data_IF_603508314609
#
_entry.id   IF_603508314609
#
_cell.length_a   1.000
_cell.length_b   1.000
_cell.length_c   1.000
_cell.angle_alpha   90.00
_cell.angle_beta   90.00
_cell.angle_gamma   90.00
#
_symmetry.space_group_name_H-M   'P 1'
#
loop_
_entity.id
_entity.type
_entity.pdbx_description
1 polymer ?
#
# COMPACT_ATOMS: atom_id res chain seq x y z
N UNK A 1 -5.96 0.97 19.92
CA UNK A 1 -6.78 -0.31 19.54
C UNK A 1 -6.62 0.09 17.82
N UNK A 2 -7.56 1.29 17.49
CA UNK A 2 -8.04 1.15 15.96
C UNK A 2 -6.91 1.27 15.12
N UNK A 3 -6.09 2.06 15.53
CA UNK A 3 -4.75 2.55 14.73
C UNK A 3 -3.71 1.58 14.30
N UNK A 4 -3.54 0.83 15.37
CA UNK A 4 -3.19 -0.97 15.63
C UNK A 4 -3.63 -1.78 14.14
N UNK A 5 -4.99 -1.67 14.57
CA UNK A 5 -5.58 -2.89 13.75
C UNK A 5 -5.51 -2.49 12.16
N UNK A 6 -5.39 -1.14 11.78
CA UNK A 6 -4.92 -0.55 10.59
C UNK A 6 -3.58 -1.06 9.98
N UNK A 7 -2.61 -0.70 10.71
CA UNK A 7 -1.52 -0.97 10.45
C UNK A 7 -1.34 -2.70 10.49
N UNK A 8 -1.83 -3.46 11.18
CA UNK A 8 -1.66 -4.68 11.09
C UNK A 8 -2.57 -5.14 9.68
N UNK A 9 -3.34 -4.44 9.23
CA UNK A 9 -3.65 -4.69 7.71
C UNK A 9 -2.93 -4.72 6.56
N UNK A 10 -2.27 -3.54 7.00
CA UNK A 10 -1.73 -2.30 5.90
C UNK A 10 -0.53 -3.89 5.98
N UNK A 11 0.37 -4.17 6.89
CA UNK A 11 1.59 -5.09 7.12
C UNK A 11 1.01 -6.51 6.37
N UNK A 12 -0.43 -6.82 6.66
CA UNK A 12 -0.98 -8.11 6.06
C UNK A 12 -0.70 -7.94 4.56
N UNK A 13 -1.16 -7.04 4.24
CA UNK A 13 -1.42 -6.53 2.71
C UNK A 13 -0.22 -6.64 1.77
N UNK A 14 0.97 -5.93 2.66
CA UNK A 14 2.06 -5.86 2.37
C UNK A 14 3.13 -7.04 2.36
N UNK A 15 2.80 -8.11 3.01
CA UNK A 15 3.17 -9.29 3.49
C UNK A 15 2.85 -10.49 2.23
N UNK A 16 1.62 -9.93 1.27
CA UNK A 16 1.11 -10.61 -0.32
C UNK A 16 0.22 -11.66 0.71
N UNK A 17 -0.33 -11.23 1.85
CA UNK A 17 -2.36 -12.20 2.04
C UNK A 17 -3.03 -11.90 1.00
N UNK A 18 -3.75 -12.06 0.74
CA UNK A 18 -4.90 -12.29 -0.03
C UNK A 18 -6.14 -11.07 0.95
N UNK A 19 -6.66 -10.44 -0.01
CA UNK A 19 -8.01 -9.84 1.31
C UNK A 19 -9.04 -10.53 1.91
N UNK A 20 -9.15 -11.48 1.15
CA UNK A 20 -9.90 -12.36 1.89
C UNK A 20 -9.45 -13.25 3.37
N UNK A 21 -8.36 -13.46 3.06
CA UNK A 21 -7.40 -13.82 4.38
C UNK A 21 -7.01 -12.11 5.49
N UNK A 22 -7.15 -11.20 5.06
CA UNK A 22 -7.11 -9.85 5.79
C UNK A 22 -8.51 -9.57 6.51
N UNK A 23 -9.63 -9.75 5.35
CA UNK A 23 -10.92 -9.59 6.07
C UNK A 23 -10.92 -10.52 7.12
N UNK A 24 -10.63 -11.95 6.66
CA UNK A 24 -11.21 -13.05 8.28
C UNK A 24 -10.24 -12.68 9.20
N UNK A 25 -9.29 -12.64 9.04
CA UNK A 25 -8.35 -12.04 10.21
C UNK A 25 -8.67 -11.08 11.55
N UNK A 26 -9.12 -9.95 10.45
CA UNK A 26 -8.89 -8.40 11.13
C UNK A 26 -10.95 -8.16 11.34
N UNK A 27 -11.68 -8.88 10.60
CA UNK A 27 -13.54 -8.67 10.92
C UNK A 27 -13.49 -7.09 10.08
N UNK A 28 -12.61 -6.67 8.93
CA UNK A 28 -13.04 -5.62 8.60
C UNK A 28 -13.77 -5.42 7.60
N UNK A 29 -14.57 -4.16 7.58
CA UNK A 29 -15.45 -4.48 5.79
C UNK A 29 -14.73 -4.34 4.64
N UNK A 30 -15.32 -5.52 3.73
CA UNK A 30 -15.09 -5.86 2.31
C UNK A 30 -14.53 -4.24 1.50
N UNK A 31 -15.03 -3.23 1.48
CA UNK A 31 -14.29 -2.26 0.51
C UNK A 31 -13.33 -1.39 1.05
N UNK A 32 -13.16 -1.16 2.31
CA UNK A 32 -11.88 -1.04 3.08
C UNK A 32 -10.81 -2.06 2.97
N UNK A 33 -11.14 -3.19 2.90
CA UNK A 33 -9.61 -3.85 2.55
C UNK A 33 -9.90 -4.27 0.72
N UNK A 34 -10.85 -4.03 0.26
CA UNK A 34 -10.52 -3.74 -1.37
C UNK A 34 -10.37 -2.37 -1.70
N UNK A 35 -10.10 -1.45 -1.15
CA UNK A 35 -9.91 -0.10 -1.93
C UNK A 35 -8.11 -0.30 -1.37
N UNK A 36 -8.06 -0.59 -0.27
CA UNK A 36 -6.09 -0.93 0.30
C UNK A 36 -5.76 -1.50 -0.64
N UNK A 37 -6.30 -2.44 -1.01
CA UNK A 37 -5.43 -3.09 -1.56
C UNK A 37 -5.08 -3.01 -3.59
N UNK A 38 -6.62 -2.23 -4.20
CA UNK A 38 -6.48 -1.74 -5.57
C UNK A 38 -5.37 -0.51 -5.12
N UNK A 39 -5.52 0.30 -4.03
CA UNK A 39 -4.35 1.36 -3.44
C UNK A 39 -2.98 1.00 -3.70
N UNK A 40 -2.99 0.06 -2.94
CA UNK A 40 -1.31 -0.95 -2.73
C UNK A 40 -0.89 -1.43 -4.19
N UNK A 41 -1.63 -2.08 -4.86
CA UNK A 41 -1.31 -2.51 -6.15
C UNK A 41 -1.35 -1.53 -7.70
N UNK A 42 -1.75 -0.50 -7.07
CA UNK A 42 -1.48 0.65 -8.27
C UNK A 42 -0.40 1.29 -7.99
N UNK A 43 0.01 1.71 -6.76
CA UNK A 43 1.11 2.07 -6.20
C UNK A 43 2.48 1.23 -6.74
N UNK A 44 2.38 0.00 -6.35
CA UNK A 44 3.78 -1.22 -6.68
C UNK A 44 3.42 -1.10 -8.46
N UNK A 45 2.77 -1.29 -8.89
CA UNK A 45 2.24 -1.28 -10.35
C UNK A 45 3.45 0.63 -11.15
N UNK A 46 2.93 1.41 -10.22
CA UNK A 46 3.55 2.76 -10.46
C UNK A 46 5.29 3.12 -10.37
N UNK A 47 5.35 2.12 -8.96
CA UNK A 47 6.89 2.03 -8.72
C UNK A 47 7.31 1.19 -9.40
N UNK A 48 7.08 -0.09 -9.90
CA UNK A 48 7.64 -0.93 -10.93
C UNK A 48 7.92 -0.47 -12.27
N UNK A 49 6.84 0.39 -12.56
CA UNK A 49 6.95 1.48 -13.84
C UNK A 49 7.97 2.41 -13.36
N UNK A 50 8.34 2.95 -12.70
CA UNK A 50 9.50 4.12 -11.98
C UNK A 50 10.69 3.11 -11.88
N UNK A 51 10.92 1.81 -11.55
CA UNK A 51 12.17 1.59 -11.47
C UNK A 51 12.06 1.00 -13.11
N UNK A 52 11.65 1.05 -13.80
CA UNK A 52 11.43 0.12 -15.37
C UNK A 52 11.75 1.46 -16.04
N UNK A 53 11.65 2.87 -15.66
CA UNK A 53 11.27 4.16 -16.77
C UNK A 53 12.62 4.64 -16.00
N UNK A 54 13.11 4.74 -15.13
CA UNK A 54 14.09 5.10 -14.24
C UNK A 54 14.93 5.21 -14.21
N UNK A 55 15.37 3.57 -13.88
CA UNK A 55 16.81 2.25 -13.38
C UNK A 55 16.98 3.05 -11.86
N UNK A 56 18.06 2.86 -11.51
CA UNK A 56 18.29 2.87 -10.12
C UNK A 56 18.68 3.56 -9.87
N UNK A 57 18.74 4.63 -10.62
CA UNK A 57 19.07 6.11 -10.50
C UNK A 57 18.09 7.22 -10.63
N UNK A 58 16.79 6.77 -10.80
CA UNK A 58 16.13 7.63 -10.35
C UNK A 58 15.26 8.71 -9.48
N UNK A 59 15.20 10.24 -9.69
CA UNK A 59 15.24 10.86 -8.56
C UNK A 59 14.08 10.79 -7.76
N UNK A 60 14.64 10.36 -6.17
CA UNK A 60 13.38 10.37 -5.23
C UNK A 60 12.14 11.03 -5.69
N UNK A 61 10.85 10.20 -5.21
CA UNK A 61 9.77 10.95 -5.53
C UNK A 61 9.65 12.14 -4.69
N UNK A 62 8.72 13.35 -5.61
CA UNK A 62 8.37 14.42 -4.62
C UNK A 62 7.92 14.07 -2.81
N UNK A 63 9.25 14.62 -2.25
CA UNK A 63 9.07 14.60 -0.80
C UNK A 63 8.42 15.89 -0.85
N UNK A 64 6.95 16.32 -0.68
CA UNK A 64 6.39 17.19 -0.45
C UNK A 64 6.45 17.89 0.72
N UNK A 65 7.80 18.92 0.92
CA UNK A 65 8.39 19.62 2.03
C UNK A 65 7.50 21.16 1.07
N UNK A 66 7.12 21.22 1.17
CA UNK A 66 6.69 22.81 0.64
C UNK A 66 7.64 23.79 1.55
N UNK A 67 8.49 24.71 1.21
CA UNK A 67 9.55 25.83 1.95
C UNK A 67 8.05 27.02 2.44
N UNK A 68 8.23 27.08 3.54
CA UNK A 68 8.04 28.70 3.88
C UNK A 68 8.53 29.87 3.74
#
# INVERSE_FOLDING_TARGET
>A
MEKEKRHAMFASSRAGRSPKEVIEFFNYPKSTVYDQWKAWNSFKKNDAHRQKVLGPWGPPGPTSLSPG
#
